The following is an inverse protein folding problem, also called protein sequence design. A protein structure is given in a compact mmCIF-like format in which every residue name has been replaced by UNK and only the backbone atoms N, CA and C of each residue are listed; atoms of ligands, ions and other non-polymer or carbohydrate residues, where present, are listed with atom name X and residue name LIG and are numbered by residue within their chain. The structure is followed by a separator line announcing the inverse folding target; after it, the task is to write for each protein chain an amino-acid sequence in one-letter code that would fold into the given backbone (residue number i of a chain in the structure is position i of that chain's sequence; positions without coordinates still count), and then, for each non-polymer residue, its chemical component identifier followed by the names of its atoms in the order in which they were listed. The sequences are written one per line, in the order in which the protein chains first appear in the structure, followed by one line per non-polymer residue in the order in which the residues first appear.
data_IF_691652263301
#
_entry.id   IF_691652263301
#
_cell.length_a   1.000
_cell.length_b   1.000
_cell.length_c   1.000
_cell.angle_alpha   90.00
_cell.angle_beta   90.00
_cell.angle_gamma   90.00
#
_symmetry.space_group_name_H-M   'P 1'
#
loop_
_entity.id
_entity.type
_entity.pdbx_description
1 polymer ?
#
# COMPACT_ATOMS: atom_id res chain seq x y z
N UNK A 1 7.72 -0.46 -5.69
CA UNK A 1 6.73 0.52 -6.53
C UNK A 1 6.51 1.32 -6.32
N UNK A 2 7.27 2.69 -6.80
CA UNK A 2 6.87 4.26 -5.81
C UNK A 2 5.54 4.81 -6.53
N UNK A 3 5.25 3.84 -7.57
CA UNK A 3 3.99 4.10 -8.22
C UNK A 3 2.84 3.06 -8.59
N UNK A 4 2.43 2.90 -7.59
CA UNK A 4 1.05 1.89 -7.19
C UNK A 4 0.46 1.99 -8.25
N UNK A 5 -0.20 3.05 -8.27
CA UNK A 5 -1.37 3.37 -8.91
C UNK A 5 -1.02 3.12 -10.78
N UNK A 6 0.18 3.27 -11.10
CA UNK A 6 0.78 2.88 -12.21
C UNK A 6 1.08 1.19 -12.37
N UNK A 7 1.50 0.35 -11.47
CA UNK A 7 1.55 -0.68 -11.49
C UNK A 7 -0.06 -1.30 -11.17
N UNK A 8 -1.27 -1.05 -10.53
CA UNK A 8 -2.54 -1.41 -10.84
C UNK A 8 -2.93 -0.94 -12.32
N UNK A 9 -2.36 -0.24 -12.88
CA UNK A 9 -2.53 0.07 -14.63
C UNK A 9 -2.12 -0.94 -15.43
N UNK A 10 -1.17 -1.25 -15.47
CA UNK A 10 -0.79 -2.41 -16.18
C UNK A 10 -0.94 -3.88 -15.93
N UNK A 11 -1.39 -3.80 -14.19
CA UNK A 11 -1.69 -5.19 -14.59
C UNK A 11 -3.31 -5.73 -14.70
N UNK A 12 -4.35 -4.37 -14.35
CA UNK A 12 -5.86 -4.44 -15.13
C UNK A 12 -5.58 -4.49 -16.85
N UNK A 13 -4.31 -4.59 -17.34
CA UNK A 13 -4.09 -4.80 -18.80
C UNK A 13 -4.52 -6.09 -18.81
N UNK A 14 -3.69 -6.72 -17.74
CA UNK A 14 -3.35 -8.58 -18.46
C UNK A 14 -4.58 -9.18 -18.24
N UNK A 15 -4.81 -9.94 -19.02
CA UNK A 15 -6.27 -11.08 -18.51
C UNK A 15 -5.81 -12.37 -18.12
N UNK A 16 -4.64 -12.43 -18.29
CA UNK A 16 -3.99 -13.68 -17.55
C UNK A 16 -4.13 -13.97 -15.74
N UNK A 17 -4.30 -12.73 -15.33
CA UNK A 17 -4.09 -12.40 -13.95
C UNK A 17 -5.23 -13.07 -13.03
N UNK A 18 -5.25 -14.07 -11.93
CA UNK A 18 -6.29 -14.83 -11.27
C UNK A 18 -6.20 -13.73 -9.86
N UNK A 19 -6.73 -12.99 -9.81
CA UNK A 19 -6.82 -12.35 -8.34
C UNK A 19 -7.60 -12.60 -7.37
N UNK A 20 -7.21 -12.47 -6.36
CA UNK A 20 -7.88 -12.87 -4.34
C UNK A 20 -9.22 -11.56 -4.43
N UNK A 21 -9.96 -12.16 -4.18
CA UNK A 21 -11.26 -11.28 -3.88
C UNK A 21 -11.79 -10.64 -5.00
N UNK A 22 -12.11 -9.18 -5.26
CA UNK A 22 -12.74 -8.08 -6.22
C UNK A 22 -11.60 -7.91 -7.51
N UNK A 23 -9.93 -8.40 -6.77
CA UNK A 23 -9.73 -7.36 -7.91
C UNK A 23 -9.26 -5.82 -7.99
N UNK A 24 -9.32 -5.44 -6.78
CA UNK A 24 -9.53 -4.04 -6.38
C UNK A 24 -8.49 -3.28 -5.77
N UNK A 25 -7.72 -2.65 -5.48
CA UNK A 25 -6.72 -2.98 -3.73
C UNK A 25 -7.42 -2.34 -3.03
N UNK A 26 -7.75 -3.22 -1.75
CA UNK A 26 -8.48 -2.90 -0.83
C UNK A 26 -7.26 -1.71 0.39
N UNK A 27 -7.81 -1.07 0.95
CA UNK A 27 -7.50 -0.52 2.19
C UNK A 27 -7.16 -1.19 3.33
N UNK A 28 -6.19 -1.59 4.07
CA UNK A 28 -5.68 -1.74 5.17
C UNK A 28 -6.76 -0.67 6.21
N UNK A 29 -7.09 -1.18 7.69
CA UNK A 29 -7.06 -0.48 8.61
C UNK A 29 -6.22 0.98 8.91
N UNK A 30 -4.75 0.25 8.51
CA UNK A 30 -3.61 1.34 8.89
C UNK A 30 -3.50 2.92 7.70
N UNK A 31 -4.14 2.31 6.71
CA UNK A 31 -4.43 3.29 5.28
C UNK A 31 -3.92 3.32 4.12
N UNK A 32 -2.78 1.78 4.20
CA UNK A 32 -2.04 0.86 2.85
C UNK A 32 -2.88 0.62 2.11
N UNK A 33 -2.57 1.25 0.66
CA UNK A 33 -3.41 -0.13 -0.45
C UNK A 33 -2.67 -1.16 -0.60
N UNK A 34 -3.78 -2.29 -0.84
CA UNK A 34 -2.43 -3.65 -1.41
C UNK A 34 -3.78 -4.18 -2.18
N UNK A 35 -3.08 -5.07 -2.95
CA UNK A 35 -3.52 -6.21 -4.22
C UNK A 35 -3.31 -7.41 -3.83
N UNK A 36 -3.72 -8.30 -4.10
CA UNK A 36 -3.89 -9.87 -3.80
C UNK A 36 -4.02 -10.53 -5.06
N UNK A 37 -2.94 -11.84 -5.79
CA UNK A 37 -3.50 -12.27 -7.00
C UNK A 37 -2.53 -13.63 -6.89
N UNK A 38 -2.96 -14.51 -7.60
CA UNK A 38 -1.55 -15.86 -8.01
C UNK A 38 -0.91 -15.46 -9.27
N UNK A 39 -0.29 -16.30 -8.96
CA UNK A 39 1.14 -16.74 -9.40
C UNK A 39 0.71 -17.77 -10.97
N UNK A 40 1.51 -17.98 -11.50
CA UNK A 40 0.78 -19.60 -11.98
C UNK A 40 1.25 -20.75 -11.78
N UNK A 41 1.96 -20.98 -10.40
CA UNK A 41 1.71 -22.20 -9.06
C UNK A 41 0.82 -22.40 -8.58
N UNK A 42 -0.03 -20.80 -8.20
CA UNK A 42 -1.33 -20.77 -7.44
C UNK A 42 -0.32 -20.12 -5.93
N UNK A 43 0.41 -19.74 -5.92
CA UNK A 43 1.16 -18.79 -4.79
C UNK A 43 0.10 -17.37 -4.76
N UNK A 44 -0.09 -16.93 -3.42
CA UNK A 44 -0.74 -15.81 -2.89
C UNK A 44 0.22 -14.42 -3.10
N UNK A 45 0.17 -13.87 -4.15
CA UNK A 45 1.54 -12.78 -4.34
C UNK A 45 0.23 -10.95 -3.95
N UNK A 46 1.00 -10.69 -2.60
CA UNK A 46 0.75 -9.37 -1.96
C UNK A 46 1.49 -8.29 -2.92
N UNK A 47 1.16 -7.43 -3.21
CA UNK A 47 1.55 -6.33 -3.85
C UNK A 47 1.34 -4.79 -2.78
N UNK A 48 1.65 -4.22 -1.90
CA UNK A 48 1.25 -2.98 -0.90
C UNK A 48 1.68 -1.57 -1.69
N UNK A 49 1.55 -0.79 -1.50
CA UNK A 49 1.70 0.56 -1.33
C UNK A 49 2.92 0.72 -0.65
N UNK A 50 4.13 1.54 -1.19
CA UNK A 50 5.06 1.79 -0.06
C UNK A 50 4.96 2.84 1.16
N UNK A 51 4.92 2.23 1.80
CA UNK A 51 4.94 2.70 3.61
C UNK A 51 5.10 3.68 3.68
N UNK A 52 6.11 4.52 3.12
CA UNK A 52 7.05 5.77 3.10
C UNK A 52 5.98 7.00 2.44
N UNK A 53 5.24 6.36 1.05
CA UNK A 53 4.48 7.12 0.52
C UNK A 53 2.94 7.33 1.33
N UNK A 54 2.43 6.05 1.91
CA UNK A 54 1.73 6.49 2.97
C UNK A 54 1.24 7.51 3.86
N UNK A 55 2.56 7.31 4.52
CA UNK A 55 2.86 8.07 5.80
C UNK A 55 2.97 9.74 5.22
N UNK A 56 3.69 9.83 3.91
CA UNK A 56 3.50 11.17 3.27
C UNK A 56 2.39 11.84 2.72
N UNK A 57 1.29 10.99 2.70
CA UNK A 57 0.23 11.09 1.96
C UNK A 57 -0.72 11.67 3.13
N UNK A 58 -0.41 10.97 4.29
CA UNK A 58 -1.23 11.68 5.45
C UNK A 58 -0.60 13.13 5.84
N UNK A 59 0.88 12.97 5.87
CA UNK A 59 1.00 14.33 6.27
C UNK A 59 0.52 15.48 5.32
N UNK A 60 1.12 15.38 4.05
CA UNK A 60 0.32 15.91 2.97
C UNK A 60 -1.06 16.46 3.29
N UNK A 61 -2.02 15.36 3.44
CA UNK A 61 -3.56 16.19 3.78
C UNK A 61 -3.45 16.60 5.30
N UNK A 62 -2.41 17.15 5.91
CA UNK A 62 -2.54 18.27 6.93
C UNK A 62 -2.18 17.25 8.49
N UNK A 63 -2.46 16.04 8.43
CA UNK A 63 -2.05 15.15 10.07
C UNK A 63 -0.83 15.52 10.45
N UNK A 64 -0.75 15.52 11.57
CA UNK A 64 0.89 15.63 12.35
C UNK A 64 1.56 14.34 12.26
N UNK A 65 2.58 13.99 12.89
CA UNK A 65 3.26 12.68 13.34
C UNK A 65 2.61 12.04 14.02
N UNK A 66 2.22 12.51 15.34
CA UNK A 66 1.33 12.04 16.11
C UNK A 66 -0.11 11.78 15.81
N UNK A 67 -1.01 12.23 15.01
CA UNK A 67 -1.88 11.87 14.25
C UNK A 67 -1.77 11.06 13.22
N UNK A 68 -1.05 10.81 12.65
CA UNK A 68 0.06 9.75 11.68
C UNK A 68 0.30 8.71 12.50
N UNK A 69 1.16 8.54 13.71
CA UNK A 69 1.31 7.40 14.35
C UNK A 69 -0.15 6.88 15.07
N UNK A 70 -0.60 7.13 15.64
CA UNK A 70 -2.33 6.82 15.70
C UNK A 70 -3.01 6.29 14.86
N UNK A 71 -2.84 6.99 13.83
CA UNK A 71 -3.81 6.30 12.57
C UNK A 71 -3.16 5.10 11.97
N UNK A 72 -2.09 5.19 12.28
CA UNK A 72 -1.34 3.90 11.49
C UNK A 72 -1.24 2.76 12.68
N UNK A 73 -1.38 3.07 13.66
CA UNK A 73 -0.88 2.30 14.93
C UNK A 73 0.66 1.67 14.81
N UNK A 74 1.71 2.85 14.97
CA UNK A 74 3.29 2.74 15.04
C UNK A 74 3.62 4.07 16.00
N UNK A 75 4.56 3.93 16.18
CA UNK A 75 5.52 5.32 17.21
C UNK A 75 5.84 6.03 16.10
N UNK A 76 5.90 7.45 16.67
CA UNK A 76 6.34 8.63 15.44
C UNK A 76 8.00 7.94 15.33
N UNK A 77 8.96 7.33 15.93
CA UNK A 77 9.96 7.24 15.80
C UNK A 77 10.13 6.30 14.60
N UNK A 78 9.36 5.04 14.37
CA UNK A 78 9.26 3.91 13.11
C UNK A 78 8.66 4.83 11.94
N UNK A 79 7.64 6.16 12.17
CA UNK A 79 7.90 6.98 11.11
C UNK A 79 8.78 7.64 10.26
N UNK A 80 9.58 8.00 11.46
CA UNK A 80 10.68 8.94 11.23
C UNK A 80 11.85 7.78 10.83
N UNK A 81 12.00 6.27 10.96
CA UNK A 81 12.84 5.76 10.23
C UNK A 81 12.06 5.45 8.75
N UNK A 82 10.91 5.26 8.56
CA UNK A 82 10.66 5.02 7.44
C UNK A 82 10.85 6.29 6.48
N UNK A 83 10.27 7.57 7.02
CA UNK A 83 10.88 8.70 5.89
C UNK A 83 12.42 8.68 5.75
N UNK A 84 12.92 8.30 6.41
CA UNK A 84 14.72 8.76 6.38
C UNK A 84 14.96 7.18 5.46
N UNK A 85 14.66 6.25 5.18
CA UNK A 85 14.88 4.89 4.34
C UNK A 85 14.64 5.41 2.95
#
# INVERSE_FOLDING_TARGET
EDDFDGFITKLKKRNDIRYLGSGEAGEAPWGQRAIHFYDLDGHIIEVGENLKMVVRRFLDSGMSMEQTSKRMDVSVSDLEKLLLS
#
